data_IF_530737274132
#
_entry.id   IF_530737274132
#
_cell.length_a   1.000
_cell.length_b   1.000
_cell.length_c   1.000
_cell.angle_alpha   90.00
_cell.angle_beta   90.00
_cell.angle_gamma   90.00
#
_symmetry.space_group_name_H-M   'P 1'
#
loop_
_entity.id
_entity.type
_entity.pdbx_description
1 polymer ?
#
# COMPACT_ATOMS: atom_id res chain seq x y z
N UNK A 1 24.88 -3.31 -9.90
CA UNK A 1 23.80 -4.46 -10.81
C UNK A 1 23.00 -4.26 -9.42
N UNK A 2 21.57 -3.74 -9.43
CA UNK A 2 20.94 -4.64 -8.47
C UNK A 2 20.56 -6.06 -8.71
N UNK A 3 20.94 -7.01 -8.01
CA UNK A 3 20.38 -8.33 -7.99
C UNK A 3 19.05 -8.54 -7.57
N UNK A 4 18.81 -9.46 -7.93
CA UNK A 4 17.12 -10.01 -8.33
C UNK A 4 16.56 -10.00 -6.84
N UNK A 5 17.42 -10.30 -5.59
CA UNK A 5 17.24 -10.09 -4.20
C UNK A 5 17.39 -8.18 -3.99
N UNK A 6 18.37 -8.06 -3.87
CA UNK A 6 18.00 -6.38 -3.48
C UNK A 6 16.35 -5.82 -4.01
N UNK A 7 16.10 -6.21 -5.37
CA UNK A 7 14.74 -5.51 -6.00
C UNK A 7 13.63 -6.40 -4.90
N UNK A 8 13.14 -7.21 -4.97
CA UNK A 8 12.92 -8.03 -3.88
C UNK A 8 12.18 -7.69 -2.76
N UNK A 9 13.63 -7.16 -1.81
CA UNK A 9 14.12 -6.78 -0.65
C UNK A 9 13.12 -5.36 -1.08
N UNK A 10 13.14 -4.68 -1.96
CA UNK A 10 12.78 -2.83 -1.79
C UNK A 10 10.82 -3.15 -2.29
N UNK A 11 10.94 -4.53 -3.35
CA UNK A 11 9.52 -4.24 -3.34
C UNK A 11 8.23 -5.13 -2.09
N UNK A 12 9.17 -5.60 -1.19
CA UNK A 12 8.55 -6.22 0.07
C UNK A 12 8.40 -4.67 0.99
N UNK A 13 9.30 -4.16 0.70
CA UNK A 13 9.34 -2.56 1.86
C UNK A 13 8.50 -1.89 1.14
N UNK A 14 8.22 -1.80 0.60
CA UNK A 14 7.30 -0.97 -0.50
C UNK A 14 5.87 -1.60 0.32
N UNK A 15 5.24 -3.05 0.12
CA UNK A 15 4.26 -3.63 -0.01
C UNK A 15 3.86 -3.25 1.53
N UNK A 16 5.16 -3.59 2.65
CA UNK A 16 4.72 -3.22 4.15
C UNK A 16 4.10 -2.04 4.34
N UNK A 17 4.79 -0.83 3.21
CA UNK A 17 3.96 0.85 3.52
C UNK A 17 2.35 0.80 2.74
N UNK A 18 2.58 -0.05 1.85
CA UNK A 18 1.24 0.64 0.94
C UNK A 18 0.03 -0.04 2.17
N UNK A 19 0.48 -1.36 2.96
CA UNK A 19 -0.67 -2.16 3.94
C UNK A 19 -0.65 -1.45 5.17
N UNK A 20 0.56 -0.98 5.46
CA UNK A 20 0.89 0.37 6.61
C UNK A 20 -1.00 1.22 6.68
N UNK A 21 -0.49 1.94 5.38
CA UNK A 21 -0.83 3.47 5.17
C UNK A 21 -2.46 2.85 5.07
N UNK A 22 -2.77 1.73 4.45
CA UNK A 22 -4.02 0.93 4.35
C UNK A 22 -4.80 0.72 5.64
N UNK A 23 -3.99 0.60 6.77
CA UNK A 23 -4.48 0.36 7.75
C UNK A 23 -4.87 1.41 8.66
N UNK A 24 -3.72 2.19 8.56
CA UNK A 24 -4.05 3.70 9.08
C UNK A 24 -5.60 4.22 8.93
N UNK A 25 -5.40 4.38 7.42
CA UNK A 25 -6.43 5.16 6.60
C UNK A 25 -7.91 4.70 7.38
N UNK A 26 -7.77 2.91 7.46
CA UNK A 26 -8.93 2.40 8.31
C UNK A 26 -8.97 2.86 9.76
N UNK A 27 -8.13 3.16 10.42
CA UNK A 27 -8.19 3.30 12.12
C UNK A 27 -8.36 5.12 11.89
N UNK A 28 -7.77 6.02 11.20
CA UNK A 28 -8.34 6.83 11.27
C UNK A 28 -9.86 7.47 10.66
N UNK A 29 -10.35 6.86 9.80
CA UNK A 29 -11.93 6.92 9.54
C UNK A 29 -12.72 6.30 10.31
N UNK A 30 -12.37 5.90 11.53
CA UNK A 30 -13.13 5.61 12.80
C UNK A 30 -13.12 6.57 13.66
N UNK A 31 -12.14 7.38 13.69
CA UNK A 31 -11.72 8.54 14.77
C UNK A 31 -12.29 9.76 14.01
N UNK A 32 -12.48 10.17 13.14
CA UNK A 32 -12.11 11.70 12.36
C UNK A 32 -14.31 11.70 11.84
N UNK A 33 -14.43 12.81 12.44
CA UNK A 33 -15.87 12.79 12.62
C UNK A 33 -16.23 13.80 10.95
N UNK A 34 -15.33 14.45 10.56
CA UNK A 34 -16.09 14.85 9.42
C UNK A 34 -16.05 14.45 8.29
N UNK A 35 -17.35 14.89 7.48
CA UNK A 35 -17.79 13.77 5.84
C UNK A 35 -16.55 13.54 5.02
N UNK A 36 -16.10 14.62 4.54
CA UNK A 36 -15.27 15.51 3.78
C UNK A 36 -13.92 14.67 4.17
N UNK A 37 -13.39 14.48 5.57
CA UNK A 37 -12.06 13.63 5.79
C UNK A 37 -11.90 12.58 5.79
N UNK A 38 -13.67 12.08 6.00
CA UNK A 38 -13.74 10.30 5.78
C UNK A 38 -13.91 10.22 4.27
N UNK A 39 -14.20 10.74 3.22
CA UNK A 39 -14.24 10.85 2.30
C UNK A 39 -12.88 10.50 0.87
N UNK A 40 -11.74 11.71 2.23
CA UNK A 40 -10.93 11.03 1.53
C UNK A 40 -9.77 10.19 2.17
N UNK A 41 -10.52 9.40 3.65
CA UNK A 41 -9.66 8.67 3.95
C UNK A 41 -10.15 7.37 3.15
N UNK A 42 -11.46 7.17 2.48
CA UNK A 42 -11.84 6.12 2.06
C UNK A 42 -11.44 6.35 0.52
N UNK A 43 -10.56 7.09 0.13
CA UNK A 43 -9.94 7.10 -1.51
C UNK A 43 -8.72 7.16 -1.28
N UNK A 44 -7.98 7.40 -0.18
CA UNK A 44 -6.66 7.29 0.09
C UNK A 44 -6.88 5.54 0.39
N UNK A 45 -7.23 4.94 1.28
CA UNK A 45 -7.22 3.36 1.51
C UNK A 45 -7.33 2.85 0.16
N UNK A 46 -8.28 3.20 -0.62
CA UNK A 46 -8.72 2.24 -2.17
C UNK A 46 -7.51 2.32 -2.83
N UNK A 47 -6.46 3.04 -2.73
CA UNK A 47 -5.65 3.79 -3.79
C UNK A 47 -3.91 2.80 -2.68
N UNK A 48 -4.03 2.59 -1.83
CA UNK A 48 -3.30 2.12 -1.06
C UNK A 48 -3.47 0.32 -1.32
N UNK A 49 -4.78 -0.06 -1.71
CA UNK A 49 -5.32 -1.26 -2.17
C UNK A 49 -4.95 -1.73 -3.48
N UNK A 50 -4.70 -0.65 -3.81
CA UNK A 50 -4.15 -0.39 -5.95
C UNK A 50 -3.24 -0.62 -5.86
N UNK A 51 -2.23 -0.14 -5.30
CA UNK A 51 -0.55 0.05 -4.57
C UNK A 51 -0.31 -1.50 -4.62
N UNK A 52 -0.51 -1.82 -3.49
CA UNK A 52 -0.08 -3.28 -3.06
C UNK A 52 -0.23 -4.32 -4.22
N UNK A 53 -1.92 -4.11 -5.05
CA UNK A 53 -1.67 -5.00 -6.03
C UNK A 53 -1.15 -5.15 -7.37
N UNK A 54 -0.53 -4.24 -7.14
CA UNK A 54 0.77 -3.45 -8.23
C UNK A 54 1.99 -4.05 -7.82
N UNK A 55 2.24 -4.18 -6.67
CA UNK A 55 3.83 -4.44 -6.19
C UNK A 55 3.69 -5.74 -6.04
N UNK A 56 2.54 -6.81 -6.02
CA UNK A 56 2.09 -7.74 -5.38
C UNK A 56 2.66 -8.50 -7.39
N UNK A 57 2.12 -8.00 -8.26
CA UNK A 57 2.82 -8.33 -9.30
C UNK A 57 3.48 -8.16 -9.97
N UNK A 58 4.47 -6.78 -9.59
CA UNK A 58 6.27 -6.91 -10.08
C UNK A 58 6.48 -7.76 -8.92
N UNK A 59 6.69 -8.00 -7.96
CA UNK A 59 6.96 -9.62 -6.87
C UNK A 59 6.83 -10.95 -7.79
N UNK A 60 6.06 -11.03 -8.38
CA UNK A 60 5.50 -12.09 -8.79
C UNK A 60 6.42 -12.30 -10.83
N UNK A 61 6.72 -10.94 -11.11
CA UNK A 61 7.30 -10.90 -12.52
C UNK A 61 8.90 -10.97 -12.01
N UNK A 62 9.42 -10.73 -10.87
CA UNK A 62 10.76 -10.67 -10.63
C UNK A 62 11.05 -12.42 -10.09
N UNK A 63 10.24 -12.77 -9.40
CA UNK A 63 10.35 -14.36 -9.16
C UNK A 63 10.51 -15.40 -10.31
N UNK A 64 9.61 -14.86 -11.28
CA UNK A 64 10.11 -15.94 -12.70
C UNK A 64 11.69 -15.69 -13.31
#
# INVERSE_FOLDING_TARGET
MFDQKDYLEYLNKIMEIEIGMQNEADQLQRLIKGAEARRLLKQLKADEVRHAKIVRKMIALVKK
#
